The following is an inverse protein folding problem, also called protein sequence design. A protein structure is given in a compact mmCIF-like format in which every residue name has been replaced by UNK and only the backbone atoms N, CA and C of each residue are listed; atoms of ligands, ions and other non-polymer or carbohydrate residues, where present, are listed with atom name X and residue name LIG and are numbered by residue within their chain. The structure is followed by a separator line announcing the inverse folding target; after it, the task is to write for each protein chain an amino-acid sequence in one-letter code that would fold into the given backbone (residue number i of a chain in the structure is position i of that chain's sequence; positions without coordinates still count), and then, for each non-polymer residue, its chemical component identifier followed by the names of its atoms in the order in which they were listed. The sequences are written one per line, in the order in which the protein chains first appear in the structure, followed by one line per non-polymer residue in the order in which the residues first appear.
data_IF_384679068696
#
_entry.id   IF_384679068696
#
_cell.length_a   1.000
_cell.length_b   1.000
_cell.length_c   1.000
_cell.angle_alpha   90.00
_cell.angle_beta   90.00
_cell.angle_gamma   90.00
#
_symmetry.space_group_name_H-M   'P 1'
#
loop_
_entity.id
_entity.type
_entity.pdbx_description
1 polymer ?
#
# COMPACT_ATOMS: atom_id res chain seq x y z
N UNK A 1 19.35 9.68 16.61
CA UNK A 1 19.69 10.56 15.92
C UNK A 1 19.29 10.51 14.22
N UNK A 2 19.09 11.41 13.70
CA UNK A 2 18.48 11.30 12.47
C UNK A 2 19.89 10.67 11.33
N UNK A 3 19.10 9.81 10.44
CA UNK A 3 20.36 8.83 9.85
C UNK A 3 20.39 9.76 8.72
N UNK A 4 21.30 10.66 7.72
CA UNK A 4 21.40 11.32 6.66
C UNK A 4 20.86 9.98 5.37
N UNK A 5 21.18 10.79 4.19
CA UNK A 5 20.65 9.79 3.15
C UNK A 5 21.87 9.20 2.60
N UNK A 6 22.87 9.82 2.56
CA UNK A 6 24.34 9.07 2.42
C UNK A 6 24.29 7.80 2.99
N UNK A 7 24.58 7.91 4.00
CA UNK A 7 24.61 7.08 5.73
C UNK A 7 22.99 5.89 5.12
N UNK A 8 22.47 6.16 4.55
CA UNK A 8 21.44 5.05 4.20
C UNK A 8 21.41 4.64 3.26
N UNK A 9 21.95 4.75 2.04
CA UNK A 9 22.11 4.07 0.83
C UNK A 9 23.10 3.51 1.09
N UNK A 10 24.28 3.78 2.00
CA UNK A 10 25.64 2.33 2.46
C UNK A 10 24.83 2.00 3.24
N UNK A 11 23.89 2.11 4.13
CA UNK A 11 23.63 0.71 5.11
C UNK A 11 22.66 0.01 4.31
N UNK A 12 21.46 0.06 3.45
CA UNK A 12 21.22 -0.11 2.87
C UNK A 12 21.47 -0.98 1.34
N UNK A 13 22.80 -0.97 1.06
CA UNK A 13 23.73 -1.41 0.27
C UNK A 13 23.05 -0.68 -1.04
N UNK A 14 22.29 0.32 -1.50
CA UNK A 14 21.63 0.80 -2.21
C UNK A 14 22.86 0.93 -3.98
N UNK A 15 24.36 1.45 -3.36
CA UNK A 15 25.50 1.60 -4.22
C UNK A 15 25.70 0.59 -5.14
N UNK A 16 25.09 -0.69 -4.52
CA UNK A 16 25.50 -2.36 -5.49
C UNK A 16 24.33 -2.34 -6.36
N UNK A 17 23.14 -1.35 -6.45
CA UNK A 17 22.02 -1.62 -7.08
C UNK A 17 21.86 -1.39 -8.57
N UNK A 18 21.87 -1.50 -9.35
CA UNK A 18 21.63 -0.75 -10.86
C UNK A 18 20.95 0.14 -11.02
N UNK A 19 19.40 0.02 -10.48
CA UNK A 19 18.50 1.25 -10.32
C UNK A 19 19.13 2.12 -10.00
N UNK A 20 20.07 2.04 -8.21
CA UNK A 20 20.23 3.43 -7.77
C UNK A 20 21.31 4.11 -8.24
N UNK A 21 22.28 3.30 -9.26
CA UNK A 21 23.56 3.53 -9.90
C UNK A 21 22.93 4.70 -11.25
N UNK A 22 21.84 4.16 -11.66
CA UNK A 22 21.82 4.63 -12.54
C UNK A 22 20.85 6.14 -12.20
N UNK A 23 20.02 6.14 -11.19
CA UNK A 23 19.73 7.33 -10.53
C UNK A 23 20.79 8.08 -10.40
N UNK A 24 21.81 7.65 -9.68
CA UNK A 24 22.93 8.77 -9.14
C UNK A 24 23.53 9.18 -10.51
N UNK A 25 23.76 8.64 -11.23
CA UNK A 25 24.20 9.37 -12.30
C UNK A 25 23.70 9.94 -13.60
N UNK A 26 22.23 10.30 -12.79
CA UNK A 26 21.06 11.07 -13.91
C UNK A 26 20.98 10.56 -15.48
N UNK A 27 20.90 9.61 -15.59
CA UNK A 27 20.52 8.77 -16.31
C UNK A 27 19.31 8.41 -16.27
N UNK A 28 18.28 7.82 -14.94
CA UNK A 28 17.05 7.91 -14.61
C UNK A 28 16.71 8.60 -13.48
N UNK A 29 15.26 9.32 -13.57
CA UNK A 29 14.47 10.45 -12.52
C UNK A 29 14.35 9.00 -11.50
N UNK A 30 13.93 8.43 -11.18
CA UNK A 30 13.61 7.22 -10.66
C UNK A 30 13.49 5.62 -11.07
N UNK A 31 13.80 5.16 -9.76
CA UNK A 31 13.55 3.87 -9.81
C UNK A 31 13.44 2.72 -8.73
N UNK A 32 12.87 2.17 -8.74
CA UNK A 32 12.49 0.90 -7.53
C UNK A 32 13.65 -0.10 -7.80
N UNK A 33 14.26 -0.03 -6.20
CA UNK A 33 14.94 -1.45 -6.10
C UNK A 33 14.72 -1.93 -4.76
N UNK A 34 14.39 -3.28 -4.85
CA UNK A 34 13.67 -4.19 -4.33
C UNK A 34 15.05 -5.00 -3.39
N UNK A 35 14.86 -4.62 -1.91
CA UNK A 35 15.91 -5.01 -1.05
C UNK A 35 16.26 -6.93 -0.84
N UNK A 36 15.16 -7.41 -1.58
CA UNK A 36 15.19 -9.03 -1.26
C UNK A 36 15.86 -9.88 -2.43
N UNK A 37 16.77 -8.27 -3.61
CA UNK A 37 17.53 -8.80 -3.96
C UNK A 37 19.12 -9.11 -3.84
N UNK A 38 19.17 -8.31 -2.66
CA UNK A 38 20.42 -7.89 -2.11
C UNK A 38 20.85 -9.48 -1.27
N UNK A 39 21.93 -9.05 -0.03
CA UNK A 39 22.41 -9.56 0.62
C UNK A 39 22.15 -8.80 1.82
N UNK A 40 21.21 -7.81 2.03
CA UNK A 40 20.87 -7.10 3.66
C UNK A 40 20.41 -8.46 4.55
N UNK A 41 20.44 -8.55 5.53
CA UNK A 41 20.04 -9.50 6.71
C UNK A 41 18.25 -8.49 7.08
N UNK A 42 17.46 -9.23 7.36
CA UNK A 42 16.38 -8.90 8.11
C UNK A 42 16.39 -7.53 9.34
N UNK A 43 17.44 -8.50 10.11
CA UNK A 43 17.93 -7.85 11.24
C UNK A 43 18.45 -6.26 11.23
N UNK A 44 19.61 -5.77 10.02
CA UNK A 44 20.19 -4.94 9.93
C UNK A 44 19.37 -3.78 9.54
N UNK A 45 17.73 -4.21 8.47
CA UNK A 45 16.95 -3.31 8.37
C UNK A 45 16.43 -2.73 9.33
N UNK A 46 15.82 -3.67 10.23
CA UNK A 46 15.36 -3.22 11.23
C UNK A 46 16.24 -2.43 12.24
N UNK A 47 17.38 -2.66 12.23
CA UNK A 47 17.83 -1.73 13.28
C UNK A 47 18.31 -0.49 13.08
N UNK A 48 18.48 -0.48 11.75
CA UNK A 48 18.43 0.73 10.69
C UNK A 48 17.06 1.57 11.00
N UNK A 49 15.95 0.76 11.06
CA UNK A 49 14.74 1.71 11.26
C UNK A 49 14.86 1.77 12.62
N UNK A 50 15.27 1.01 13.66
CA UNK A 50 14.83 1.13 15.76
C UNK A 50 16.05 2.29 15.64
N UNK A 51 17.39 2.50 14.99
CA UNK A 51 18.35 3.80 15.06
C UNK A 51 18.10 5.42 15.22
N UNK A 52 17.06 5.21 13.75
CA UNK A 52 16.52 6.98 13.56
C UNK A 52 15.33 6.72 13.55
N UNK A 53 14.57 7.52 14.82
CA UNK A 53 12.91 7.87 14.84
C UNK A 53 12.25 8.62 13.99
N UNK A 54 13.28 9.19 13.06
CA UNK A 54 12.46 9.77 12.13
C UNK A 54 12.43 9.02 10.71
N UNK A 55 13.33 7.90 10.43
CA UNK A 55 13.14 6.73 9.51
C UNK A 55 11.58 5.76 9.63
N UNK A 56 10.82 6.30 9.36
CA UNK A 56 9.17 5.80 9.34
C UNK A 56 8.99 5.46 8.04
N UNK A 57 9.45 3.68 7.41
CA UNK A 57 8.57 3.85 6.20
C UNK A 57 7.03 3.28 6.22
N UNK A 58 6.41 3.89 4.92
CA UNK A 58 5.03 3.32 5.50
C UNK A 58 4.69 2.17 4.90
N UNK A 59 3.98 1.44 5.84
CA UNK A 59 3.24 0.18 5.25
C UNK A 59 1.61 0.46 4.68
N UNK A 60 1.82 0.38 3.60
CA UNK A 60 0.57 0.70 2.86
C UNK A 60 -0.72 -0.14 2.63
N UNK A 61 -1.59 -0.44 3.15
CA UNK A 61 -2.76 -0.94 3.61
C UNK A 61 -4.24 -0.06 2.97
N UNK A 62 -5.21 -0.74 2.86
CA UNK A 62 -6.87 0.03 2.57
C UNK A 62 -7.47 0.42 3.53
N UNK A 63 -8.44 1.18 3.43
CA UNK A 63 -9.46 1.56 4.00
C UNK A 63 -10.40 0.21 4.55
N UNK A 64 -10.68 0.05 5.72
CA UNK A 64 -11.32 -1.33 6.11
C UNK A 64 -11.14 -1.69 7.53
N UNK A 65 -11.31 -3.11 7.62
CA UNK A 65 -11.15 -3.32 8.57
C UNK A 65 -10.20 -3.86 9.13
N UNK A 66 -9.30 -3.29 9.97
CA UNK A 66 -7.81 -3.07 10.71
C UNK A 66 -7.65 -3.67 12.06
N UNK A 67 -8.94 -3.79 13.23
CA UNK A 67 -9.03 -4.05 14.42
C UNK A 67 -8.48 -5.66 14.63
N UNK A 68 -9.16 -6.51 13.92
CA UNK A 68 -8.32 -7.79 13.82
C UNK A 68 -7.10 -8.11 13.11
N UNK A 69 -6.76 -7.11 12.33
CA UNK A 69 -5.32 -7.16 11.92
C UNK A 69 -4.42 -6.83 13.42
N UNK A 70 -4.75 -5.73 13.85
CA UNK A 70 -4.36 -4.91 14.86
C UNK A 70 -3.97 -5.91 16.03
N UNK A 71 -4.85 -6.55 16.03
CA UNK A 71 -5.42 -7.54 17.18
C UNK A 71 -4.35 -9.64 17.00
N UNK A 72 -3.61 -9.17 15.49
CA UNK A 72 -3.07 -10.00 15.37
C UNK A 72 -4.20 -11.57 14.89
N UNK A 73 -5.20 -11.64 14.09
CA UNK A 73 -6.23 -12.63 14.08
C UNK A 73 -6.70 -12.37 12.81
N UNK A 74 -6.18 -11.98 11.78
CA UNK A 74 -6.26 -11.56 10.40
C UNK A 74 -5.33 -12.61 9.45
N UNK A 75 -4.97 -13.51 10.22
CA UNK A 75 -4.54 -14.57 9.31
C UNK A 75 -3.11 -13.87 8.31
N UNK A 76 -3.35 -14.13 6.99
CA UNK A 76 -2.14 -13.23 5.90
C UNK A 76 -1.77 -11.95 5.86
N UNK A 77 -2.78 -11.13 6.74
CA UNK A 77 -2.68 -9.71 7.37
C UNK A 77 -1.45 -9.34 8.55
N UNK A 78 -1.90 -10.25 9.33
CA UNK A 78 -0.64 -9.75 10.22
C UNK A 78 0.50 -9.67 10.36
N UNK A 79 0.92 -9.89 8.64
CA UNK A 79 2.34 -9.01 9.02
C UNK A 79 2.31 -7.75 9.09
N UNK A 80 0.78 -6.85 9.01
CA UNK A 80 1.16 -5.46 9.44
C UNK A 80 0.86 -5.63 10.54
N UNK A 81 0.40 -5.79 11.33
CA UNK A 81 0.49 -5.92 12.84
C UNK A 81 2.18 -5.78 12.90
N UNK A 82 2.55 -6.85 12.77
CA UNK A 82 4.32 -7.16 12.83
C UNK A 82 5.34 -6.14 12.20
N UNK A 83 4.63 -5.00 11.66
CA UNK A 83 5.51 -4.54 11.42
C UNK A 83 4.92 -3.21 11.81
N UNK A 84 3.66 -3.04 12.09
CA UNK A 84 3.41 -1.51 12.62
C UNK A 84 3.42 -1.26 14.10
N UNK A 85 2.94 -2.59 15.40
CA UNK A 85 3.03 -2.56 16.30
C UNK A 85 4.40 -2.89 17.32
N UNK A 86 5.41 -3.01 15.98
CA UNK A 86 6.46 -2.84 16.78
C UNK A 86 7.54 -1.84 16.45
N UNK A 87 6.69 -0.68 15.54
CA UNK A 87 7.38 0.50 15.06
C UNK A 87 8.41 0.75 14.25
N UNK A 88 8.21 -0.23 13.48
CA UNK A 88 9.17 -0.83 11.97
C UNK A 88 8.50 0.27 10.85
N UNK A 89 7.22 0.97 10.93
CA UNK A 89 6.93 1.46 9.89
C UNK A 89 5.59 2.20 10.47
N UNK A 90 4.41 2.50 9.70
CA UNK A 90 3.49 2.69 10.51
C UNK A 90 2.48 2.68 9.43
N UNK A 91 0.74 2.30 9.59
CA UNK A 91 -0.27 1.92 8.58
C UNK A 91 -0.52 3.37 7.66
N UNK A 92 -0.47 3.63 6.66
CA UNK A 92 0.05 4.39 5.63
C UNK A 92 -1.54 3.65 4.72
N UNK A 93 -2.84 4.64 5.28
CA UNK A 93 -4.05 3.98 4.72
C UNK A 93 -4.51 4.28 3.32
N UNK A 94 -4.51 4.07 2.12
CA UNK A 94 -5.10 4.13 1.02
C UNK A 94 -6.60 3.75 0.97
N UNK A 95 -7.49 5.10 0.41
CA UNK A 95 -8.65 4.86 0.29
C UNK A 95 -9.79 4.95 -0.97
N UNK A 96 -8.88 4.82 -2.12
CA UNK A 96 -9.62 5.00 -3.42
C UNK A 96 -9.63 3.29 -3.35
N UNK A 97 -10.27 2.21 -2.84
CA UNK A 97 -10.81 0.98 -2.65
C UNK A 97 -12.15 0.79 -3.27
N UNK A 98 -12.62 -0.46 -3.47
CA UNK A 98 -14.08 -0.67 -3.35
C UNK A 98 -14.64 -1.36 -2.54
N UNK A 99 -15.73 -1.34 -1.75
CA UNK A 99 -16.36 -2.34 -1.05
C UNK A 99 -16.53 -3.90 -1.86
N UNK A 100 -16.11 -4.99 -0.95
CA UNK A 100 -16.19 -6.13 -0.92
C UNK A 100 -17.56 -6.45 -1.62
N UNK A 101 -17.95 -7.03 -2.56
CA UNK A 101 -19.15 -7.60 -3.30
C UNK A 101 -19.40 -9.01 -3.76
N UNK A 102 -20.39 -9.89 -4.55
CA UNK A 102 -20.40 -11.04 -4.92
C UNK A 102 -19.78 -11.01 -6.21
N UNK A 103 -19.72 -9.50 -7.11
CA UNK A 103 -18.67 -9.78 -8.51
C UNK A 103 -17.12 -9.28 -7.67
N UNK A 104 -15.95 -10.15 -8.73
CA UNK A 104 -15.15 -9.24 -8.61
C UNK A 104 -14.47 -7.86 -8.95
N UNK A 105 -13.55 -7.19 -8.08
CA UNK A 105 -13.39 -6.18 -7.91
C UNK A 105 -13.39 -5.61 -6.89
N UNK A 106 -13.75 -5.83 -5.75
CA UNK A 106 -13.83 -5.18 -4.97
C UNK A 106 -13.10 -5.77 -3.96
N UNK A 107 -12.91 -4.88 -2.74
CA UNK A 107 -11.31 -5.43 -1.76
C UNK A 107 -12.08 -6.25 -0.42
N UNK A 108 -11.91 -7.58 -0.96
CA UNK A 108 -12.00 -8.51 0.32
C UNK A 108 -11.24 -9.03 0.90
N UNK A 109 -10.03 -8.39 1.27
CA UNK A 109 -8.76 -8.49 1.96
C UNK A 109 -9.35 -7.56 3.13
N UNK A 110 -9.75 -6.56 3.15
CA UNK A 110 -9.86 -5.16 3.86
C UNK A 110 -11.72 -5.31 3.88
N UNK A 111 -12.72 -5.91 3.46
CA UNK A 111 -14.05 -5.60 3.20
C UNK A 111 -14.52 -4.26 3.99
N UNK A 112 -14.33 -3.33 3.19
CA UNK A 112 -14.85 -1.75 3.73
C UNK A 112 -16.25 -1.62 3.99
N UNK A 113 -16.90 -2.30 3.30
CA UNK A 113 -18.87 -2.47 3.20
C UNK A 113 -19.10 -3.17 4.30
N UNK A 114 -18.37 -4.01 5.00
CA UNK A 114 -18.94 -4.65 6.63
C UNK A 114 -17.49 -4.09 7.87
N UNK A 115 -18.43 -4.64 8.75
CA UNK A 115 -17.51 -4.87 10.34
C UNK A 115 -17.07 -6.41 10.27
N UNK A 116 -15.77 -5.97 10.86
CA UNK A 116 -15.37 -7.47 11.33
C UNK A 116 -14.95 -7.13 12.19
N UNK A 117 -15.47 -8.07 13.45
CA UNK A 117 -14.88 -8.45 14.86
C UNK A 117 -14.79 -9.37 15.18
N UNK A 118 -13.74 -9.78 15.68
CA UNK A 118 -13.20 -11.26 16.57
C UNK A 118 -13.60 -11.88 15.29
N UNK A 119 -13.31 -11.68 14.04
CA UNK A 119 -13.16 -12.66 12.92
C UNK A 119 -14.42 -12.97 12.66
N UNK A 120 -15.77 -12.23 13.29
CA UNK A 120 -17.06 -12.07 12.94
C UNK A 120 -17.24 -10.72 12.00
N UNK A 121 -18.15 -11.17 10.68
CA UNK A 121 -18.15 -9.98 9.54
C UNK A 121 -20.07 -9.91 9.70
N UNK A 122 -19.96 -8.73 9.85
CA UNK A 122 -21.24 -8.12 9.95
C UNK A 122 -21.41 -7.23 8.19
N UNK A 123 -22.05 -7.62 7.76
CA UNK A 123 -22.55 -6.57 6.58
C UNK A 123 -22.98 -5.69 6.60
N UNK A 124 -22.84 -4.05 6.34
CA UNK A 124 -23.59 -2.68 6.43
C UNK A 124 -24.45 -2.70 5.09
N UNK A 125 -25.87 -2.14 5.83
CA UNK A 125 -26.61 -1.61 4.23
C UNK A 125 -25.26 -0.45 3.86
N UNK A 126 -25.39 -0.69 2.84
CA UNK A 126 -24.65 0.48 1.57
C UNK A 126 -25.70 1.10 0.83
N UNK A 127 -25.62 2.58 0.69
CA UNK A 127 -26.19 3.71 0.62
C UNK A 127 -25.37 4.33 -0.72
N UNK A 128 -25.56 5.22 -2.01
CA UNK A 128 -25.40 6.00 -2.52
C UNK A 128 -25.97 7.10 -3.03
N UNK A 129 -25.34 8.03 -4.10
CA UNK A 129 -26.51 8.97 -4.62
C UNK A 129 -26.73 8.80 -5.98
N UNK A 130 -28.24 9.01 -6.25
CA UNK A 130 -28.85 8.71 -7.03
C UNK A 130 -29.40 9.54 -8.24
N UNK A 131 -28.46 10.62 -7.70
CA UNK A 131 -28.71 12.04 -8.24
C UNK A 131 -30.14 13.01 -7.66
N UNK A 132 -30.49 12.59 -7.34
CA UNK A 132 -31.17 13.40 -5.94
C UNK A 132 -31.34 13.34 -4.36
N UNK A 133 -31.28 11.88 -3.63
CA UNK A 133 -30.90 11.49 -2.78
C UNK A 133 -30.09 10.21 -2.69
N UNK A 134 -29.85 9.66 -1.27
CA UNK A 134 -29.19 8.51 -0.67
C UNK A 134 -29.93 7.54 -0.85
N UNK A 135 -29.66 6.52 -1.92
CA UNK A 135 -30.59 5.17 -1.94
C UNK A 135 -30.33 3.78 -1.58
N UNK A 136 -30.56 2.96 -1.12
CA UNK A 136 -29.86 1.78 -0.72
C UNK A 136 -29.30 1.02 -2.08
N UNK A 137 -28.26 0.64 -2.24
CA UNK A 137 -27.80 -0.39 -3.03
C UNK A 137 -27.95 -1.98 -2.59
N UNK A 138 -28.09 -2.67 -3.46
CA UNK A 138 -27.75 -4.35 -3.25
C UNK A 138 -25.72 -4.54 -3.28
N UNK A 139 -25.34 -5.60 -2.76
CA UNK A 139 -24.32 -5.28 -3.11
C UNK A 139 -23.41 -6.43 -4.19
N UNK A 140 -24.49 -6.37 -5.39
CA UNK A 140 -24.12 -7.05 -6.23
C UNK A 140 -22.94 -6.68 -7.03
N UNK A 141 -22.12 -5.90 -7.17
CA UNK A 141 -21.11 -4.67 -7.58
C UNK A 141 -20.34 -3.94 -6.68
N UNK A 142 -19.07 -3.90 -6.74
CA UNK A 142 -18.22 -2.94 -6.06
C UNK A 142 -18.43 -1.40 -5.99
N UNK A 143 -18.36 -0.55 -4.64
CA UNK A 143 -18.52 0.73 -4.99
C UNK A 143 -17.86 1.38 -4.66
N UNK A 144 -17.07 2.35 -5.12
CA UNK A 144 -15.90 2.94 -4.30
C UNK A 144 -16.59 4.08 -3.41
N UNK A 145 -15.86 3.16 -2.47
CA UNK A 145 -15.51 3.65 -0.57
C UNK A 145 -16.04 4.98 -0.73
N UNK A 146 -15.01 5.89 -1.55
CA UNK A 146 -15.66 7.90 -1.03
C UNK A 146 -16.91 8.01 -1.16
N UNK A 147 -17.69 7.34 -1.92
CA UNK A 147 -18.81 7.99 -2.14
C UNK A 147 -20.05 6.93 -1.83
N UNK A 148 -19.85 6.49 -1.04
CA UNK A 148 -20.56 5.25 0.02
C UNK A 148 -20.82 5.58 1.15
N UNK A 149 -22.23 5.67 1.64
CA UNK A 149 -22.75 5.76 3.03
C UNK A 149 -23.17 4.61 3.66
N UNK A 150 -23.20 4.13 4.83
CA UNK A 150 -23.62 3.24 5.40
C UNK A 150 -24.54 3.29 6.21
N UNK A 151 -25.71 2.87 6.82
CA UNK A 151 -26.70 2.77 7.61
C UNK A 151 -25.75 1.84 9.07
N UNK A 152 -25.41 2.62 9.78
CA UNK A 152 -24.88 1.93 11.57
C UNK A 152 -25.14 2.96 12.51
N UNK A 153 -25.57 2.00 13.37
CA UNK A 153 -26.38 2.13 14.60
C UNK A 153 -27.13 3.07 14.44
N UNK A 154 -27.99 2.65 13.76
CA UNK A 154 -29.57 3.78 13.45
C UNK A 154 -29.10 4.91 12.47
N UNK A 155 -27.96 5.18 12.22
CA UNK A 155 -27.32 6.40 11.40
C UNK A 155 -27.12 6.06 9.82
N UNK A 156 -27.50 7.15 9.05
CA UNK A 156 -26.35 7.25 7.74
C UNK A 156 -25.55 7.66 8.28
N UNK A 157 -24.44 6.90 7.74
CA UNK A 157 -22.80 7.77 8.00
C UNK A 157 -21.89 7.64 6.70
N UNK A 158 -21.23 8.31 6.33
CA UNK A 158 -19.62 8.09 5.36
C UNK A 158 -19.55 6.69 5.66
N UNK A 159 -18.63 6.02 5.07
CA UNK A 159 -18.31 4.63 4.74
C UNK A 159 -16.77 5.09 5.38
N UNK A 160 -16.18 6.23 4.82
CA UNK A 160 -14.90 6.48 5.11
C UNK A 160 -15.13 6.87 6.73
N UNK A 161 -15.74 7.94 7.16
CA UNK A 161 -15.51 7.85 8.25
C UNK A 161 -16.05 6.72 9.35
N UNK A 162 -16.59 5.96 8.91
CA UNK A 162 -17.40 5.00 10.06
C UNK A 162 -15.73 3.95 10.14
N UNK A 163 -15.45 3.54 8.94
CA UNK A 163 -14.12 2.83 9.07
C UNK A 163 -12.50 3.81 10.06
N UNK A 164 -12.40 5.03 9.81
CA UNK A 164 -11.45 5.72 10.07
C UNK A 164 -11.93 5.76 12.13
N UNK A 165 -13.03 5.97 12.25
CA UNK A 165 -13.65 6.16 13.42
C UNK A 165 -12.95 4.68 14.19
N UNK A 166 -13.48 3.60 13.48
CA UNK A 166 -12.78 2.56 14.06
C UNK A 166 -11.16 2.16 14.00
N UNK A 167 -10.62 2.54 13.31
CA UNK A 167 -8.86 2.90 12.95
C UNK A 167 -8.60 3.68 14.42
N UNK A 168 -8.93 4.77 14.38
CA UNK A 168 -8.83 6.09 15.70
C UNK A 168 -8.99 4.55 17.08
N UNK A 169 -9.70 4.10 17.26
CA UNK A 169 -9.90 3.52 18.14
C UNK A 169 -9.07 2.66 19.07
N UNK A 170 -7.83 2.00 17.66
CA UNK A 170 -7.24 1.25 18.10
C UNK A 170 -5.76 1.95 18.30
N UNK A 171 -5.47 2.41 19.84
CA UNK A 171 -4.84 3.12 20.56
C UNK A 171 -3.50 3.25 19.38
N UNK A 172 -2.60 1.71 19.86
CA UNK A 172 -1.84 1.91 19.81
C UNK A 172 -1.07 1.90 17.74
N UNK A 173 -1.72 1.89 17.08
CA UNK A 173 -1.92 1.97 16.08
C UNK A 173 -1.58 3.70 15.24
N UNK A 174 -0.32 4.39 14.99
CA UNK A 174 -0.45 5.62 14.13
C UNK A 174 -0.93 6.05 12.83
N UNK A 175 -2.50 5.25 13.05
CA UNK A 175 -2.62 5.14 11.35
C UNK A 175 -3.21 6.62 11.00
N UNK A 176 -2.64 6.82 9.62
CA UNK A 176 -2.21 8.12 8.78
C UNK A 176 -3.12 7.70 7.03
N UNK A 177 -3.69 9.12 7.20
CA UNK A 177 -5.02 8.78 6.04
C UNK A 177 -3.98 9.11 4.77
N UNK A 178 -3.68 8.41 3.80
CA UNK A 178 -3.02 9.18 2.30
C UNK A 178 -3.20 10.37 1.76
N UNK A 179 -4.42 10.42 2.15
CA UNK A 179 -5.29 11.41 1.73
C UNK A 179 -5.06 12.68 2.79
N UNK A 180 -4.53 12.96 3.95
CA UNK A 180 -3.75 13.79 4.58
C UNK A 180 -2.83 14.48 4.14
N UNK A 181 -1.86 13.22 3.62
CA UNK A 181 -0.67 13.75 2.61
C UNK A 181 -1.04 14.67 1.56
N UNK A 182 -2.01 14.36 0.81
CA UNK A 182 -2.09 14.97 -0.39
C UNK A 182 -2.49 16.61 -0.06
N UNK A 183 -3.69 16.33 0.55
CA UNK A 183 -4.27 17.73 0.92
C UNK A 183 -3.78 18.72 1.74
N UNK A 184 -2.70 17.89 2.12
CA UNK A 184 -1.84 18.98 3.53
C UNK A 184 -1.14 19.64 2.43
N UNK A 185 -0.59 19.14 1.05
CA UNK A 185 0.15 19.80 0.13
C UNK A 185 -0.70 20.12 -1.06
N UNK A 186 -1.67 20.29 -0.84
CA UNK A 186 -2.90 20.70 -2.13
C UNK A 186 -2.41 21.33 -3.24
N UNK A 187 -1.71 22.74 -2.81
CA UNK A 187 -1.03 23.35 -3.82
C UNK A 187 0.21 22.48 -4.95
N UNK A 188 0.49 21.87 -4.04
CA UNK A 188 2.40 21.17 -4.96
C UNK A 188 1.00 20.63 -5.33
N UNK A 189 0.97 19.13 -4.74
CA UNK A 189 0.18 18.02 -5.46
C UNK A 189 -0.64 18.89 -6.80
N UNK A 190 -1.51 19.76 -6.41
CA UNK A 190 -2.32 19.65 -7.39
C UNK A 190 -1.34 20.92 -8.93
N UNK A 191 -0.28 21.51 -8.45
CA UNK A 191 0.63 21.90 -9.48
C UNK A 191 1.30 20.30 -10.44
N UNK A 192 1.85 19.32 -9.62
CA UNK A 192 2.87 18.18 -10.06
C UNK A 192 1.27 17.97 -10.79
N UNK A 193 0.29 17.40 -10.75
CA UNK A 193 -0.66 16.84 -11.49
C UNK A 193 -1.51 17.64 -12.10
N UNK A 194 -1.42 18.85 -12.35
CA UNK A 194 -1.44 19.57 -13.66
C UNK A 194 -0.73 19.59 -14.65
N UNK A 195 0.71 19.65 -14.37
CA UNK A 195 2.09 19.55 -15.17
C UNK A 195 1.67 18.12 -16.07
N UNK A 196 1.83 16.94 -15.05
CA UNK A 196 1.66 15.53 -15.84
C UNK A 196 0.49 15.63 -16.50
N UNK A 197 -0.46 16.03 -16.63
CA UNK A 197 -1.76 16.18 -17.54
C UNK A 197 -1.68 16.78 -18.80
N UNK A 198 -0.68 17.76 -18.57
CA UNK A 198 -0.42 19.20 -19.65
C UNK A 198 0.52 18.20 -20.16
N UNK A 199 1.27 17.23 -19.91
CA UNK A 199 2.68 17.02 -20.51
C UNK A 199 2.08 15.44 -21.74
N UNK A 200 1.15 14.79 -20.89
CA UNK A 200 0.57 12.93 -21.26
C UNK A 200 0.38 13.23 -22.53
N UNK A 201 0.03 14.15 -23.29
CA UNK A 201 -0.48 14.19 -25.01
C UNK A 201 0.83 13.72 -25.39
N UNK A 202 2.06 14.91 -24.51
CA UNK A 202 3.02 14.46 -25.71
C UNK A 202 4.17 13.79 -25.60
N UNK A 203 3.74 13.02 -24.59
CA UNK A 203 4.58 11.84 -24.54
C UNK A 203 4.64 10.56 -25.81
N UNK A 204 3.44 10.61 -26.51
CA UNK A 204 3.22 9.74 -27.68
C UNK A 204 3.16 7.88 -27.13
N UNK A 205 2.38 8.21 -26.25
CA UNK A 205 2.20 6.87 -25.09
C UNK A 205 0.74 6.53 -25.16
N UNK A 206 0.29 5.83 -25.54
CA UNK A 206 -1.51 5.27 -25.30
C UNK A 206 -1.94 5.65 -24.22
N UNK A 207 -0.88 5.20 -22.99
CA UNK A 207 -1.25 5.26 -21.56
C UNK A 207 -0.81 6.12 -20.64
N UNK A 208 -0.27 7.16 -21.53
CA UNK A 208 0.36 8.63 -20.69
C UNK A 208 -0.94 9.14 -19.45
N UNK A 209 -2.00 8.96 -20.05
CA UNK A 209 -3.00 9.81 -19.40
C UNK A 209 -3.53 8.43 -18.38
N UNK A 210 -3.57 7.77 -18.18
CA UNK A 210 -3.96 6.28 -17.55
C UNK A 210 -2.94 5.94 -16.10
N UNK A 211 -1.47 6.79 -16.90
CA UNK A 211 -0.86 6.23 -15.82
C UNK A 211 -0.65 7.25 -14.58
N UNK A 212 -1.55 8.91 -14.77
CA UNK A 212 -2.09 9.79 -13.80
C UNK A 212 -3.34 9.59 -13.23
N UNK A 213 -4.46 9.57 -14.32
CA UNK A 213 -5.68 9.74 -13.56
C UNK A 213 -6.24 7.78 -14.66
N UNK A 214 -6.38 6.89 -13.51
CA UNK A 214 -7.02 5.59 -14.20
C UNK A 214 -7.93 5.02 -14.08
N UNK A 215 -9.09 6.12 -14.02
CA UNK A 215 -10.66 5.54 -13.41
C UNK A 215 -11.35 6.69 -13.70
N UNK A 216 -12.70 6.45 -14.32
CA UNK A 216 -14.13 7.60 -14.19
C UNK A 216 -14.79 7.32 -12.80
N UNK A 217 -14.98 7.78 -11.61
CA UNK A 217 -16.36 6.96 -10.84
C UNK A 217 -17.15 7.82 -10.88
N UNK A 218 -18.48 7.37 -11.06
CA UNK A 218 -19.73 8.37 -11.00
C UNK A 218 -20.10 8.82 -9.35
N UNK A 219 -21.37 9.72 -9.21
CA UNK A 219 -21.54 9.93 -8.31
C UNK A 219 -22.57 8.47 -7.55
N UNK A 220 -22.41 7.70 -7.82
CA UNK A 220 -23.48 6.57 -7.23
C UNK A 220 -22.34 5.54 -7.16
N UNK A 221 -21.14 6.10 -6.95
CA UNK A 221 -20.06 4.95 -6.47
C UNK A 221 -19.44 4.22 -7.82
N UNK A 222 -19.82 3.84 -8.94
CA UNK A 222 -19.84 2.82 -9.62
C UNK A 222 -18.27 3.70 -10.78
N UNK A 223 -17.60 3.00 -10.84
CA UNK A 223 -16.10 3.39 -11.32
C UNK A 223 -15.68 2.63 -12.86
N UNK A 224 -15.52 2.57 -13.57
CA UNK A 224 -15.13 2.29 -14.91
C UNK A 224 -13.52 2.88 -15.18
N UNK A 225 -12.82 2.16 -16.25
CA UNK A 225 -11.63 2.65 -16.54
C UNK A 225 -12.41 3.75 -17.34
N UNK A 226 -11.25 5.03 -16.94
CA UNK A 226 -11.94 6.83 -17.82
C UNK A 226 -10.93 6.83 -18.61
N UNK A 227 -10.96 6.93 -19.82
CA UNK A 227 -9.65 7.36 -20.75
C UNK A 227 -10.06 9.37 -21.06
N UNK A 228 -9.05 9.66 -20.09
CA UNK A 228 -9.01 11.03 -20.41
C UNK A 228 -8.06 11.86 -21.48
N UNK A 229 -9.12 12.59 -22.28
CA UNK A 229 -8.69 12.80 -23.49
C UNK A 229 -8.40 14.14 -23.84
N UNK A 230 -7.84 14.92 -24.52
CA UNK A 230 -7.52 16.40 -25.16
C UNK A 230 -8.84 16.47 -25.87
N UNK A 231 -9.53 17.52 -25.42
CA UNK A 231 -10.75 18.56 -26.24
C UNK A 231 -10.44 20.16 -26.46
N UNK A 232 -10.22 20.32 -27.44
CA UNK A 232 -10.20 21.41 -27.76
C UNK A 232 -9.29 22.25 -26.81
N UNK A 233 -9.21 22.91 -26.17
CA UNK A 233 -8.65 24.01 -25.18
C UNK A 233 -8.22 22.96 -23.61
N UNK A 234 -9.12 22.04 -23.62
CA UNK A 234 -9.76 21.29 -22.34
C UNK A 234 -9.19 20.01 -22.38
N UNK A 235 -10.00 19.21 -21.58
CA UNK A 235 -9.96 17.76 -20.90
C UNK A 235 -11.18 16.97 -21.30
N UNK A 236 -11.96 15.63 -21.79
CA UNK A 236 -12.62 15.13 -21.67
C UNK A 236 -12.10 13.69 -20.73
N UNK A 237 -13.33 13.79 -19.68
CA UNK A 237 -13.29 12.34 -19.13
C UNK A 237 -14.28 11.87 -19.06
N UNK A 238 -14.68 10.32 -19.26
CA UNK A 238 -16.10 9.63 -19.77
C UNK A 238 -17.56 10.83 -19.63
N UNK A 239 -17.24 11.80 -20.62
CA UNK A 239 -18.31 12.34 -21.36
C UNK A 239 -18.35 13.83 -20.60
N UNK A 240 -17.60 14.32 -19.46
CA UNK A 240 -17.46 15.26 -18.82
C UNK A 240 -16.39 16.23 -19.12
N UNK A 241 -16.54 17.87 -19.36
CA UNK A 241 -15.73 17.97 -19.90
C UNK A 241 -14.87 19.02 -18.76
N UNK A 242 -13.70 19.34 -18.86
CA UNK A 242 -13.02 20.09 -18.18
C UNK A 242 -12.59 21.18 -18.60
N UNK A 243 -12.41 22.61 -18.11
CA UNK A 243 -11.89 23.82 -18.67
C UNK A 243 -10.51 23.44 -18.85
N UNK A 244 -9.21 22.73 -18.37
CA UNK A 244 -7.89 22.85 -17.81
C UNK A 244 -7.45 21.70 -16.96
N UNK A 245 -6.16 21.69 -17.12
CA UNK A 245 -5.29 20.48 -16.55
C UNK A 245 -5.52 20.89 -15.09
N UNK A 246 -5.35 21.81 -14.48
CA UNK A 246 -5.88 22.56 -12.98
C UNK A 246 -7.28 21.75 -12.73
N UNK A 247 -8.45 22.12 -13.44
CA UNK A 247 -9.55 21.48 -13.17
C UNK A 247 -9.94 20.10 -13.35
N UNK A 248 -8.87 19.53 -13.81
CA UNK A 248 -8.76 18.01 -13.83
C UNK A 248 -8.14 17.58 -12.35
N UNK A 249 -6.88 18.27 -11.99
CA UNK A 249 -6.22 18.03 -11.07
C UNK A 249 -6.91 18.39 -9.53
N UNK A 250 -7.87 19.64 -9.21
CA UNK A 250 -8.27 20.28 -8.74
C UNK A 250 -9.82 19.19 -8.48
N UNK A 251 -10.59 18.51 -9.68
CA UNK A 251 -11.38 17.86 -9.42
C UNK A 251 -10.91 15.98 -8.62
N UNK A 252 -9.78 15.70 -9.08
CA UNK A 252 -8.93 14.70 -8.57
C UNK A 252 -9.17 14.78 -6.63
N UNK A 253 -8.56 16.27 -6.37
CA UNK A 253 -8.36 16.24 -5.42
C UNK A 253 -9.18 16.64 -4.12
N UNK A 254 -10.57 16.96 -4.71
CA UNK A 254 -11.87 17.12 -4.40
C UNK A 254 -12.47 15.50 -3.92
N UNK A 255 -11.92 14.40 -4.60
CA UNK A 255 -12.36 13.14 -4.37
C UNK A 255 -11.77 12.70 -3.04
N UNK A 256 -10.30 13.24 -3.52
CA UNK A 256 -9.52 12.89 -2.08
C UNK A 256 -9.74 13.33 -0.70
N UNK A 257 -10.46 14.88 -0.96
CA UNK A 257 -10.97 15.31 0.51
C UNK A 257 -11.72 14.59 0.83
N UNK A 258 -12.81 14.00 0.26
CA UNK A 258 -13.72 12.96 0.37
C UNK A 258 -13.45 12.17 1.13
N UNK A 259 -12.32 11.38 1.69
CA UNK A 259 -11.77 11.06 2.98
C UNK A 259 -11.70 11.16 4.01
N UNK A 260 -11.48 12.69 4.11
CA UNK A 260 -10.95 13.16 5.21
C UNK A 260 -12.31 14.13 5.59
N UNK A 261 -13.27 14.76 4.78
CA UNK A 261 -14.48 15.39 5.20
C UNK A 261 -15.54 15.10 4.38
N UNK A 262 -15.69 13.64 4.61
CA UNK A 262 -17.17 13.09 3.83
C UNK A 262 -18.09 13.95 4.33
N UNK A 263 -18.29 14.24 5.52
CA UNK A 263 -19.55 15.19 5.54
C UNK A 263 -19.75 16.43 4.96
N UNK A 264 -18.65 17.22 4.69
CA UNK A 264 -18.80 18.68 3.73
C UNK A 264 -18.83 18.00 1.86
N UNK A 265 -18.19 16.92 1.97
CA UNK A 265 -18.32 16.49 0.57
C UNK A 265 -19.41 16.22 0.18
N UNK A 266 -20.34 14.90 1.27
CA UNK A 266 -21.60 14.72 0.54
C UNK A 266 -22.81 15.86 1.06
N UNK A 267 -22.78 16.50 1.31
CA UNK A 267 -23.12 18.20 2.14
C UNK A 267 -23.41 18.77 -0.22
N UNK A 268 -22.01 19.16 -0.30
CA UNK A 268 -22.18 19.36 -1.73
C UNK A 268 -22.34 18.45 -3.20
N UNK A 269 -22.33 16.99 -3.03
CA UNK A 269 -22.37 15.68 -3.53
C UNK A 269 -23.09 15.88 -5.16
N UNK A 270 -24.72 17.07 -4.93
CA UNK A 270 -25.43 17.62 -6.41
C UNK A 270 -24.92 18.77 -6.83
N UNK A 271 -23.89 19.75 -6.39
CA UNK A 271 -23.21 19.92 -7.35
C UNK A 271 -21.65 19.60 -8.17
N UNK A 272 -21.76 18.49 -7.67
CA UNK A 272 -20.17 18.02 -8.32
C UNK A 272 -20.35 16.93 -9.79
N UNK A 273 -19.28 17.12 -10.45
CA UNK A 273 -19.64 16.53 -11.92
C UNK A 273 -20.04 15.35 -11.49
N UNK A 274 -20.64 15.13 -12.82
CA UNK A 274 -21.38 13.63 -12.96
C UNK A 274 -20.24 12.67 -12.85
N UNK A 275 -19.55 12.13 -13.25
CA UNK A 275 -17.86 11.65 -12.92
C UNK A 275 -16.54 12.65 -12.38
N UNK A 276 -15.91 11.98 -11.62
CA UNK A 276 -14.75 12.33 -11.37
C UNK A 276 -13.87 11.29 -11.53
N UNK A 277 -12.32 12.54 -11.79
CA UNK A 277 -11.05 11.94 -12.22
C UNK A 277 -10.29 10.63 -10.70
N UNK A 278 -10.07 9.67 -10.98
CA UNK A 278 -9.59 8.92 -10.19
C UNK A 278 -7.97 8.67 -10.30
N UNK A 279 -7.38 9.38 -9.29
CA UNK A 279 -5.62 9.47 -9.27
C UNK A 279 -5.05 8.08 -9.57
N UNK A 280 -4.33 7.39 -10.57
CA UNK A 280 -3.66 6.11 -10.51
C UNK A 280 -2.92 5.80 -9.12
N UNK A 281 -2.49 4.47 -8.88
CA UNK A 281 -2.25 3.81 -7.81
C UNK A 281 -0.93 4.11 -8.28
N UNK A 282 -0.16 4.15 -9.28
CA UNK A 282 0.99 4.66 -9.84
C UNK A 282 2.04 6.30 -9.74
N UNK A 283 0.89 6.80 -9.67
CA UNK A 283 1.02 8.42 -9.32
C UNK A 283 1.12 8.58 -8.30
N UNK A 284 0.42 7.77 -7.29
CA UNK A 284 0.03 8.07 -6.08
C UNK A 284 1.19 7.32 -5.55
N UNK A 285 1.85 6.35 -5.42
CA UNK A 285 3.38 5.79 -5.18
C UNK A 285 4.32 6.59 -5.59
N UNK A 286 4.31 7.81 -6.55
CA UNK A 286 5.17 8.72 -6.90
C UNK A 286 5.09 9.54 -5.75
N UNK A 287 3.94 10.03 -5.82
CA UNK A 287 3.58 11.10 -4.83
C UNK A 287 4.20 10.76 -3.18
N UNK A 288 3.59 9.59 -2.86
CA UNK A 288 4.60 9.11 -1.46
C UNK A 288 6.00 9.00 -1.67
N UNK A 289 6.83 8.79 -2.49
CA UNK A 289 8.07 9.51 -2.41
C UNK A 289 8.49 10.75 -2.55
N UNK A 290 7.84 11.60 -3.50
CA UNK A 290 8.23 12.79 -3.45
C UNK A 290 7.36 13.92 -2.22
N UNK A 291 6.49 13.26 -1.68
CA UNK A 291 6.27 14.17 0.00
C UNK A 291 6.93 13.59 1.27
N UNK A 292 8.16 12.45 0.68
CA UNK A 292 8.30 12.20 1.81
C UNK A 292 8.05 11.39 2.84
N UNK A 293 7.33 10.52 2.56
CA UNK A 293 6.11 9.55 3.92
C UNK A 293 6.76 8.88 4.46
N UNK A 294 8.14 8.23 4.18
CA UNK A 294 9.20 7.86 5.07
C UNK A 294 9.68 8.70 6.07
N UNK A 295 9.21 9.85 6.11
CA UNK A 295 9.63 10.56 7.61
C UNK A 295 8.37 11.49 7.77
N UNK A 296 7.66 10.41 8.57
CA UNK A 296 5.97 10.72 9.06
C UNK A 296 6.39 11.49 10.43
N UNK A 297 7.30 11.23 10.99
CA UNK A 297 7.30 11.78 12.25
C UNK A 297 8.16 13.10 12.71
N UNK A 298 9.52 13.19 11.53
CA UNK A 298 10.43 13.59 11.70
C UNK A 298 10.30 15.51 10.74
N UNK A 299 10.74 16.08 10.80
CA UNK A 299 10.71 17.21 10.65
C UNK A 299 11.61 16.84 9.07
N UNK A 300 10.43 17.65 7.64
CA UNK A 300 10.91 18.08 5.95
C UNK A 300 12.73 18.23 6.94
N UNK A 301 13.68 17.30 6.58
CA UNK A 301 14.98 18.36 6.64
C UNK A 301 15.36 19.18 5.15
N UNK A 302 16.18 20.21 4.80
CA UNK A 302 16.45 20.66 4.22
C UNK A 302 17.05 19.57 2.45
N UNK A 303 16.67 19.71 1.50
CA UNK A 303 16.85 18.77 0.60
C UNK A 303 18.42 18.59 0.20
N UNK A 304 18.52 17.30 1.19
CA UNK A 304 19.99 16.81 1.29
C UNK A 304 21.05 16.71 -0.06
N UNK A 305 22.07 17.46 0.37
CA UNK A 305 23.26 17.15 -0.91
C UNK A 305 23.68 15.57 -0.78
N UNK A 306 22.78 14.75 -1.54
CA UNK A 306 23.02 13.75 -1.92
C UNK A 306 22.24 13.28 -3.46
N UNK A 307 22.88 12.56 -4.33
CA UNK A 307 22.56 12.80 -5.36
C UNK A 307 21.20 12.22 -5.83
N UNK A 308 20.23 11.89 -4.68
CA UNK A 308 18.94 10.99 -4.85
C UNK A 308 18.37 11.13 -3.42
N UNK A 309 17.24 10.83 -3.73
CA UNK A 309 16.35 11.17 -2.13
C UNK A 309 16.35 9.19 -2.55
N UNK A 310 16.18 9.23 -1.03
CA UNK A 310 15.89 7.09 -0.93
C UNK A 310 14.76 7.48 -0.21
N UNK A 311 13.50 6.32 -0.94
CA UNK A 311 12.25 6.59 -0.15
C UNK A 311 11.89 4.89 0.32
N UNK A 312 12.59 4.29 1.10
CA UNK A 312 11.84 3.57 1.82
C UNK A 312 10.58 2.94 1.93
N UNK A 313 9.73 1.51 1.30
CA UNK A 313 8.51 1.43 1.52
C UNK A 313 8.28 -0.26 2.13
N UNK A 314 7.94 -0.27 2.87
CA UNK A 314 7.03 -1.61 3.41
C UNK A 314 6.34 -2.16 2.10
N UNK A 315 6.67 -2.79 1.18
CA UNK A 315 5.69 -3.33 -0.12
C UNK A 315 4.93 -4.55 0.38
N UNK A 316 3.48 -4.67 0.43
CA UNK A 316 2.74 -5.56 0.30
C UNK A 316 2.75 -6.81 -0.99
N UNK A 317 2.27 -8.07 -0.13
CA UNK A 317 2.44 -9.36 -0.95
C UNK A 317 2.55 -8.66 -2.72
N UNK A 318 1.26 -8.05 -3.42
CA UNK A 318 1.31 -7.78 -4.53
C UNK A 318 2.32 -6.54 -5.13
N UNK A 319 2.96 -5.50 -4.21
CA UNK A 319 3.89 -4.73 -4.47
C UNK A 319 5.27 -4.94 -4.21
N UNK A 320 5.50 -5.63 -3.60
CA UNK A 320 6.78 -6.06 -3.71
C UNK A 320 7.34 -7.46 -3.87
N UNK A 321 5.91 -8.46 -3.91
CA UNK A 321 6.51 -9.63 -3.74
C UNK A 321 6.78 -10.79 -2.60
N UNK A 322 7.81 -11.47 -3.10
CA UNK A 322 8.90 -12.26 -2.56
C UNK A 322 9.98 -12.67 -3.03
N UNK A 323 11.25 -12.02 -3.73
CA UNK A 323 11.89 -11.95 -4.87
C UNK A 323 12.79 -13.14 -3.85
N UNK A 324 14.10 -13.25 -5.10
CA UNK A 324 13.98 -12.98 -5.98
C UNK A 324 13.11 -14.63 -7.02
N UNK A 325 11.63 -15.12 -5.98
CA UNK A 325 11.22 -15.99 -6.82
C UNK A 325 10.08 -15.82 -7.54
N UNK A 326 9.61 -14.40 -6.58
CA UNK A 326 8.41 -13.90 -7.07
C UNK A 326 8.52 -12.09 -6.92
N UNK A 327 8.76 -11.38 -8.30
CA UNK A 327 8.20 -10.36 -8.68
C UNK A 327 7.33 -9.33 -8.34
N UNK A 328 6.71 -8.20 -7.23
CA UNK A 328 5.67 -7.49 -7.68
C UNK A 328 5.55 -6.47 -8.16
N UNK A 329 4.45 -5.73 -8.24
CA UNK A 329 4.24 -5.48 -9.53
C UNK A 329 4.80 -3.76 -9.90
N UNK A 330 5.64 -3.82 -9.00
CA UNK A 330 6.53 -2.64 -8.46
C UNK A 330 7.60 -2.68 -9.30
N UNK A 331 7.94 -3.89 -9.40
CA UNK A 331 9.12 -4.15 -10.25
C UNK A 331 9.44 -4.83 -11.64
N UNK A 332 8.15 -4.34 -12.09
CA UNK A 332 7.80 -4.88 -13.59
C UNK A 332 8.24 -3.52 -14.34
N UNK A 333 9.17 -4.39 -15.48
CA UNK A 333 9.82 -3.03 -16.46
C UNK A 333 8.31 -1.76 -16.89
N UNK A 334 7.12 -2.37 -17.48
CA UNK A 334 6.50 -1.33 -17.32
C UNK A 334 5.93 -0.15 -16.82
N UNK A 335 5.77 -1.06 -15.06
CA UNK A 335 5.88 -0.17 -13.45
C UNK A 335 6.86 1.11 -13.74
N UNK A 336 8.16 0.48 -13.92
CA UNK A 336 9.31 0.81 -13.92
C UNK A 336 9.89 2.47 -15.16
N UNK A 337 8.86 1.98 -16.07
CA UNK A 337 8.72 3.03 -17.09
C UNK A 337 7.64 4.14 -16.96
N UNK A 338 6.54 3.89 -16.38
CA UNK A 338 5.24 4.80 -15.86
C UNK A 338 5.72 5.32 -15.07
N UNK A 339 6.72 5.20 -14.15
CA UNK A 339 7.23 5.58 -13.12
C UNK A 339 8.58 6.87 -13.20
N UNK A 340 8.93 6.83 -14.16
CA UNK A 340 9.70 7.84 -15.27
C UNK A 340 9.36 8.33 -15.75
N UNK A 341 8.34 8.09 -16.22
CA UNK A 341 7.04 9.32 -17.32
C UNK A 341 6.36 9.58 -16.48
N UNK A 342 6.17 9.49 -14.98
CA UNK A 342 5.34 11.14 -14.35
C UNK A 342 6.52 11.28 -13.61
N UNK A 343 7.87 11.07 -13.21
CA UNK A 343 8.89 12.11 -12.36
C UNK A 343 9.83 12.52 -13.92
N UNK A 344 10.14 11.95 -14.74
CA UNK A 344 10.95 12.89 -15.85
C UNK A 344 10.56 14.73 -15.92
N UNK A 345 8.91 15.25 -16.37
CA UNK A 345 8.83 16.16 -17.00
C UNK A 345 8.18 16.98 -15.52
N UNK A 346 8.71 16.61 -14.39
CA UNK A 346 8.81 17.45 -12.86
C UNK A 346 10.03 17.31 -12.54
N UNK A 347 11.04 17.25 -12.96
CA UNK A 347 12.44 17.56 -12.64
C UNK A 347 13.01 18.67 -13.23
N UNK A 348 13.67 19.85 -12.57
CA UNK A 348 13.97 20.66 -12.81
C UNK A 348 13.11 22.07 -12.88
N UNK A 349 11.60 21.76 -13.04
CA UNK A 349 10.64 22.39 -12.82
C UNK A 349 10.17 22.90 -11.49
N UNK A 350 10.26 21.58 -10.51
CA UNK A 350 9.54 22.11 -8.90
C UNK A 350 10.57 21.95 -8.06
N UNK A 351 11.17 22.25 -7.04
CA UNK A 351 12.52 22.66 -6.21
C UNK A 351 12.03 21.10 -5.44
N UNK A 352 11.04 20.85 -5.15
CA UNK A 352 10.53 19.87 -3.96
C UNK A 352 10.73 18.67 -5.18
N UNK A 353 10.88 18.36 -6.14
CA UNK A 353 10.90 17.26 -7.02
C UNK A 353 12.38 16.86 -7.19
N UNK A 354 12.95 15.66 -6.11
CA UNK A 354 14.75 15.12 -6.53
C UNK A 354 14.74 13.97 -7.16
N UNK A 355 15.49 13.53 -8.25
CA UNK A 355 15.73 11.62 -8.23
C UNK A 355 15.55 11.20 -7.35
N UNK A 356 15.22 9.99 -7.11
CA UNK A 356 14.58 9.58 -6.15
C UNK A 356 14.89 7.40 -6.41
N UNK A 357 15.11 6.79 -5.25
CA UNK A 357 15.23 5.48 -5.14
C UNK A 357 14.34 5.60 -3.98
N UNK A 358 13.13 4.53 -4.84
CA UNK A 358 12.14 3.82 -4.19
C UNK A 358 12.86 2.11 -3.32
N UNK A 359 13.22 2.78 -2.40
CA UNK A 359 13.66 1.42 -1.79
C UNK A 359 12.69 0.39 -1.09
N UNK A 360 12.20 -0.83 -1.62
CA UNK A 360 11.16 -1.98 -1.57
C UNK A 360 11.60 -2.94 -0.63
N UNK A 361 11.09 -2.64 0.46
CA UNK A 361 11.23 -3.40 1.47
C UNK A 361 10.06 -5.22 1.31
N UNK A 362 10.29 -5.97 1.11
CA UNK A 362 8.82 -7.15 1.32
C UNK A 362 8.05 -7.06 2.83
N UNK A 363 7.19 -7.06 3.05
CA UNK A 363 6.28 -7.11 4.07
C UNK A 363 6.06 -8.84 4.45
N UNK A 364 6.10 -9.27 3.21
CA UNK A 364 5.27 -10.49 3.22
C UNK A 364 6.55 -11.33 4.32
N UNK A 365 7.58 -11.33 4.32
CA UNK A 365 8.65 -12.20 5.29
C UNK A 365 8.30 -12.09 6.52
N UNK A 366 7.52 -11.14 7.28
CA UNK A 366 6.80 -11.15 8.74
C UNK A 366 5.46 -12.07 8.22
N UNK A 367 5.23 -13.04 7.31
CA UNK A 367 4.22 -13.86 7.44
C UNK A 367 4.92 -15.08 8.28
N UNK A 368 6.51 -15.47 8.65
CA UNK A 368 7.14 -16.12 9.10
C UNK A 368 6.88 -15.65 10.34
N UNK A 369 6.22 -14.75 11.11
CA UNK A 369 6.48 -14.31 12.73
C UNK A 369 5.01 -14.81 12.76
N UNK A 370 4.75 -15.86 13.75
CA UNK A 370 3.98 -16.58 13.91
C UNK A 370 3.08 -16.36 15.27
N UNK A 371 1.94 -16.02 15.95
CA UNK A 371 1.48 -15.40 16.62
C UNK A 371 1.26 -15.76 18.30
N UNK A 372 1.51 -15.48 19.38
CA UNK A 372 1.58 -16.12 20.99
C UNK A 372 0.70 -17.16 21.14
N UNK A 373 -0.19 -17.11 20.33
CA UNK A 373 -1.03 -18.27 20.81
C UNK A 373 -0.71 -19.67 20.53
N UNK A 374 0.25 -19.53 19.47
CA UNK A 374 0.56 -20.81 19.19
C UNK A 374 2.01 -20.85 19.41
N UNK A 375 2.51 -20.97 20.38
CA UNK A 375 4.29 -21.24 20.71
C UNK A 375 4.97 -21.93 19.87
N UNK A 376 4.48 -23.23 19.97
CA UNK A 376 4.95 -24.21 19.21
C UNK A 376 5.52 -23.42 17.90
N UNK A 377 4.62 -22.77 16.87
CA UNK A 377 5.05 -22.63 15.35
C UNK A 377 6.44 -21.80 15.48
N UNK A 378 6.63 -21.28 16.47
CA UNK A 378 7.75 -19.90 16.38
C UNK A 378 8.75 -20.88 16.87
N UNK A 379 8.92 -22.14 17.64
CA UNK A 379 9.99 -23.02 18.15
C UNK A 379 10.41 -23.62 16.45
N UNK A 380 9.33 -24.24 15.78
CA UNK A 380 9.37 -25.28 14.96
C UNK A 380 9.90 -24.01 13.66
N UNK A 381 9.68 -23.00 13.52
CA UNK A 381 10.05 -21.90 12.78
C UNK A 381 11.50 -21.65 12.76
N UNK A 382 11.88 -21.31 14.46
CA UNK A 382 13.25 -21.51 14.65
C UNK A 382 14.74 -22.51 14.22
N UNK A 383 13.60 -23.84 13.99
CA UNK A 383 14.68 -24.71 13.97
C UNK A 383 15.07 -24.95 12.31
N UNK A 384 13.22 -24.53 11.76
CA UNK A 384 13.74 -24.24 9.73
C UNK A 384 15.11 -22.97 9.63
N UNK A 385 14.57 -21.97 10.81
CA UNK A 385 15.50 -20.48 10.30
C UNK A 385 17.42 -20.98 10.40
N UNK A 386 17.50 -21.73 11.29
CA UNK A 386 18.84 -22.34 11.26
C UNK A 386 19.37 -23.42 10.53
N UNK A 387 18.02 -24.10 9.54
CA UNK A 387 18.67 -24.66 8.57
C UNK A 387 19.07 -23.70 7.57
N UNK A 388 18.14 -22.78 6.56
CA UNK A 388 18.48 -21.93 5.89
C UNK A 388 19.20 -20.97 6.07
N UNK A 389 19.68 -20.48 7.28
CA UNK A 389 20.63 -19.32 6.99
C UNK A 389 22.19 -19.16 6.40
N UNK A 390 22.16 -18.38 5.73
CA UNK A 390 23.14 -18.69 4.83
C UNK A 390 23.55 -20.04 3.89
N UNK A 391 22.30 -20.22 3.18
CA UNK A 391 22.30 -21.45 2.27
C UNK A 391 22.03 -20.78 0.78
N UNK A 392 21.64 -18.86 0.82
CA UNK A 392 21.39 -18.49 -0.40
C UNK A 392 19.94 -19.22 -0.84
N UNK A 393 19.70 -18.54 -2.02
CA UNK A 393 17.76 -18.73 -2.44
C UNK A 393 17.98 -19.85 -2.67
N UNK A 394 18.90 -20.30 -3.62
CA UNK A 394 17.55 -21.68 -4.07
C UNK A 394 17.86 -23.17 -3.27
N UNK A 395 18.98 -23.27 -2.54
CA UNK A 395 19.71 -23.90 -1.67
C UNK A 395 18.23 -23.82 0.18
N UNK A 396 17.97 -22.49 0.40
CA UNK A 396 16.84 -22.29 1.24
C UNK A 396 15.42 -22.61 0.56
N UNK A 397 14.82 -22.33 -0.69
CA UNK A 397 13.80 -22.43 -1.53
C UNK A 397 13.65 -24.15 -1.40
N UNK A 398 14.74 -25.05 -1.29
CA UNK A 398 14.11 -26.36 -1.45
C UNK A 398 14.55 -27.11 0.02
N UNK A 399 14.93 -26.34 0.63
CA UNK A 399 15.18 -26.95 1.92
C UNK A 399 13.92 -26.37 2.76
N UNK A 400 13.47 -25.17 2.27
CA UNK A 400 12.21 -24.77 2.93
C UNK A 400 10.70 -25.70 2.42
N UNK A 401 10.75 -25.77 1.44
CA UNK A 401 9.87 -26.77 0.58
C UNK A 401 9.70 -28.18 1.17
N UNK A 402 10.84 -28.78 1.69
CA UNK A 402 10.61 -29.96 1.77
C UNK A 402 10.69 -30.20 3.36
N UNK A 403 11.42 -29.33 4.32
CA UNK A 403 10.77 -29.16 5.39
C UNK A 403 9.32 -28.93 6.13
N UNK A 404 8.73 -27.94 4.99
CA UNK A 404 7.01 -27.62 5.22
C UNK A 404 6.51 -28.81 4.73
N UNK A 405 7.02 -29.72 3.63
CA UNK A 405 6.51 -30.66 3.88
C UNK A 405 6.20 -31.94 4.72
N UNK A 406 7.58 -32.20 5.39
CA UNK A 406 7.81 -33.04 6.50
C UNK A 406 6.69 -32.35 7.95
N UNK A 407 6.90 -31.04 7.89
CA UNK A 407 6.63 -30.76 9.36
C UNK A 407 4.94 -29.84 9.17
N UNK A 408 4.28 -30.04 7.94
CA UNK A 408 3.03 -29.07 7.88
C UNK A 408 2.16 -29.61 9.03
N UNK A 409 1.76 -30.77 9.63
CA UNK A 409 0.93 -30.93 10.30
C UNK A 409 1.21 -30.53 11.50
N UNK A 410 2.48 -30.11 11.76
CA UNK A 410 3.24 -29.68 13.29
C UNK A 410 2.75 -28.29 13.53
N UNK A 411 2.55 -27.51 12.51
CA UNK A 411 2.08 -26.13 12.10
C UNK A 411 0.64 -26.29 12.62
N UNK A 412 0.58 -25.40 13.16
CA UNK A 412 -0.61 -24.80 13.66
C UNK A 412 -1.82 -24.84 12.75
N UNK A 413 -3.50 -24.54 12.74
CA UNK A 413 -3.90 -24.46 11.72
C UNK A 413 -3.83 -22.70 11.08
N UNK A 414 -3.79 -22.57 11.99
CA UNK A 414 -3.90 -20.48 11.72
C UNK A 414 -2.34 -19.93 11.01
N UNK A 415 -1.23 -20.91 11.52
CA UNK A 415 0.03 -20.33 10.66
C UNK A 415 0.04 -20.96 9.43
N UNK A 416 -0.60 -22.36 8.96
CA UNK A 416 -0.38 -22.89 8.05
C UNK A 416 -1.54 -21.71 6.53
N UNK A 417 -2.73 -21.37 7.62
CA UNK A 417 -3.72 -20.56 6.50
C UNK A 417 -3.40 -19.23 5.61
N UNK A 418 -1.98 -19.00 6.67
CA UNK A 418 -1.80 -17.64 6.61
C UNK A 418 -0.73 -17.40 4.85
N UNK A 419 -0.29 -18.31 4.32
CA UNK A 419 -0.10 -18.62 2.78
C UNK A 419 -0.50 -18.70 2.06
N UNK A 420 -2.13 -19.21 2.11
CA UNK A 420 -3.30 -19.20 1.27
C UNK A 420 -3.47 -18.00 0.52
N UNK A 421 -3.60 -17.91 -1.12
CA UNK A 421 -3.44 -17.00 -1.68
C UNK A 421 -5.27 -16.28 -1.27
N UNK A 422 -5.33 -14.84 -1.78
CA UNK A 422 -6.74 -14.36 -0.97
C UNK A 422 -7.32 -14.84 0.24
N UNK A 423 -6.74 -15.29 1.40
CA UNK A 423 -6.94 -15.59 2.33
C UNK A 423 -7.05 -13.96 3.03
N UNK A 424 -8.32 -13.36 3.27
CA UNK A 424 -8.28 -12.09 4.35
C UNK A 424 -8.86 -12.60 5.97
N UNK A 425 -9.09 -11.69 6.29
CA UNK A 425 -9.39 -11.86 7.69
C UNK A 425 -10.53 -12.94 7.56
N UNK A 426 -10.12 -13.94 8.40
CA UNK A 426 -10.89 -15.28 8.66
C UNK A 426 -12.38 -15.41 8.60
N UNK A 427 -13.38 -15.68 7.49
CA UNK A 427 -14.68 -15.77 7.82
C UNK A 427 -15.06 -16.82 8.62
N UNK A 428 -16.01 -16.28 9.29
CA UNK A 428 -16.88 -17.46 10.23
C UNK A 428 -15.92 -18.72 11.30
N UNK A 429 -14.61 -18.34 11.56
CA UNK A 429 -13.78 -18.79 12.45
C UNK A 429 -14.43 -18.48 13.90
N UNK A 430 -13.96 -19.71 15.26
CA UNK A 430 -14.05 -18.92 16.45
C UNK A 430 -13.78 -17.70 16.85
N UNK A 431 -14.28 -17.41 17.56
CA UNK A 431 -13.89 -16.13 18.18
C UNK A 431 -12.51 -16.21 18.37
N UNK A 432 -11.55 -15.38 17.99
CA UNK A 432 -10.12 -15.68 18.48
C UNK A 432 -9.69 -14.54 19.50
N UNK A 433 -8.91 -15.38 20.18
CA UNK A 433 -8.51 -14.27 21.63
C UNK A 433 -7.30 -13.54 20.83
N UNK A 434 -7.16 -11.91 21.04
CA UNK A 434 -6.40 -11.74 20.75
C UNK A 434 -4.98 -11.82 20.95
N UNK A 435 -3.49 -11.51 20.02
CA UNK A 435 -2.40 -12.24 20.05
C UNK A 435 -1.21 -11.10 19.89
N UNK A 436 0.34 -11.57 19.92
CA UNK A 436 1.20 -10.92 19.84
C UNK A 436 1.78 -11.32 18.70
N UNK A 437 2.54 -10.54 17.67
CA UNK A 437 3.29 -10.83 16.81
C UNK A 437 4.41 -11.58 17.38
N UNK A 438 5.13 -12.84 17.01
CA UNK A 438 6.46 -13.36 17.53
C UNK A 438 7.54 -13.35 16.37
N UNK A 439 8.28 -12.57 16.59
CA UNK A 439 9.73 -13.32 15.57
C UNK A 439 10.74 -14.42 16.03
N UNK A 440 10.60 -15.36 15.79
CA UNK A 440 11.03 -16.61 16.12
C UNK A 440 12.74 -16.01 16.23
N UNK A 441 13.20 -17.30 17.38
CA UNK A 441 14.78 -17.46 17.41
C UNK A 441 15.21 -17.41 15.64
N UNK A 442 16.65 -16.79 15.26
CA UNK A 442 17.50 -16.84 14.12
C UNK A 442 16.51 -16.03 12.82
N UNK A 443 15.13 -15.44 12.80
CA UNK A 443 14.61 -15.14 12.02
C UNK A 443 15.30 -13.58 11.79
N UNK A 444 16.03 -12.54 12.50
CA UNK A 444 16.82 -11.35 12.52
C UNK A 444 17.94 -11.49 11.35
N UNK A 445 18.41 -12.69 11.81
CA UNK A 445 20.12 -13.44 11.22
C UNK A 445 19.68 -13.44 9.58
N UNK A 446 18.81 -14.34 8.96
CA UNK A 446 18.17 -14.48 7.48
C UNK A 446 18.50 -13.58 6.50
N UNK A 447 18.70 -13.47 6.05
CA UNK A 447 18.77 -12.62 4.28
C UNK A 447 17.42 -12.61 3.93
N UNK A 448 16.95 -10.88 3.72
CA UNK A 448 16.04 -10.52 2.67
C UNK A 448 15.19 -11.66 2.04
N UNK A 449 16.06 -12.20 1.25
CA UNK A 449 15.87 -12.86 -0.15
C UNK A 449 15.66 -14.61 0.13
N UNK A 450 16.37 -14.98 1.94
CA UNK A 450 16.38 -16.29 1.97
C UNK A 450 14.70 -16.00 2.73
N UNK A 451 14.13 -15.46 3.18
CA UNK A 451 12.99 -15.26 3.97
C UNK A 451 12.08 -15.51 3.03
N UNK A 452 11.45 -14.47 2.01
CA UNK A 452 11.45 -14.17 0.92
C UNK A 452 10.94 -15.46 0.12
N UNK A 453 12.40 -16.63 0.49
CA UNK A 453 12.36 -18.28 -0.55
C UNK A 453 11.56 -19.04 0.34
N UNK A 454 11.67 -18.69 1.43
CA UNK A 454 10.97 -19.74 2.61
C UNK A 454 8.83 -19.15 2.62
N UNK A 455 9.29 -18.07 2.22
CA UNK A 455 7.56 -17.69 2.08
C UNK A 455 7.01 -17.92 1.08
N UNK A 456 7.32 -17.94 -0.25
CA UNK A 456 7.36 -18.25 -1.17
C UNK A 456 7.11 -19.54 -1.35
N UNK A 457 7.84 -20.73 -0.67
CA UNK A 457 8.14 -22.24 -0.76
C UNK A 457 6.52 -22.42 -0.14
N UNK A 458 6.00 -21.87 1.19
CA UNK A 458 5.08 -21.94 2.01
C UNK A 458 3.71 -21.41 1.07
N UNK A 459 3.58 -20.46 0.36
CA UNK A 459 2.95 -20.08 -0.78
C UNK A 459 2.31 -21.47 -1.37
N UNK A 460 3.36 -21.95 -2.21
CA UNK A 460 3.28 -23.03 -3.15
C UNK A 460 2.76 -24.21 -2.41
N UNK A 461 3.22 -24.34 -0.95
CA UNK A 461 2.99 -25.96 -0.50
C UNK A 461 1.21 -25.79 -0.28
N UNK A 462 0.74 -24.28 0.21
CA UNK A 462 -0.62 -24.18 0.60
C UNK A 462 -1.87 -24.24 -0.34
N UNK A 463 -1.30 -24.06 -1.16
CA UNK A 463 -1.90 -23.68 -2.75
C UNK A 463 -2.34 -25.30 -3.52
#
# INVERSE_FOLDING_TARGET
MSIDTRELISELRLEESFGAQEVAAGRRSIAAVHLGLGSLTIGKVLQLIEADETLTPPRTGHLGNWSDIAATRAGPMDFNSTICSNGYGYPLIYGFNRTESSAPGGDEAYAPGSIIDRGQRIELPIYTWDGGQFSRRDREQPLFCPLVKVEHQGALRPLAATQWQRMREEADYPFTSWASVLINNRPLVSALLSKLITEAPKQQRNQAFDEIISHAVALDGTVQRGALETEGTGFRLAGVHYRDAEAVAEAALDLVSALLEPEAFFERIGAMPARLPVISLQCTNVLFALLSTHRHRGKKGPLEESPYRVHPHWGARAMAGAPPLRSGYLMRTSAQRSLRALVDPLLGEYPEVQPTVLALIPAAIFMLCPTSREPADAELLAGLFAEVAGLGVEQATSSASRWFSEHRQSLSPYLRNRFIAGAGVPRDADPLAVAESVQPPGFRELGIAEACAIAAAFEAGSA
#
